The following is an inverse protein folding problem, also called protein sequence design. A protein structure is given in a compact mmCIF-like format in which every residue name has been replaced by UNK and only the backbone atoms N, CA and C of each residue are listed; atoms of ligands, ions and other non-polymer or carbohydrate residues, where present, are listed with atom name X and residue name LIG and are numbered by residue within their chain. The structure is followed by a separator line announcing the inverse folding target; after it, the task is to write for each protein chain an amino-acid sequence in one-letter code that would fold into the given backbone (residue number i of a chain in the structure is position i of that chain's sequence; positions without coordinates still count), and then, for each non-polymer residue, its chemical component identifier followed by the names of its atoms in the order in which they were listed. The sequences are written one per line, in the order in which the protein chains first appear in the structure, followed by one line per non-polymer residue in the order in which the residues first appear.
data_IF_301765789563
#
_entry.id   IF_301765789563
#
_cell.length_a   1.000
_cell.length_b   1.000
_cell.length_c   1.000
_cell.angle_alpha   90.00
_cell.angle_beta   90.00
_cell.angle_gamma   90.00
#
_symmetry.space_group_name_H-M   'P 1'
#
loop_
_entity.id
_entity.type
_entity.pdbx_description
1 polymer ?
#
# COMPACT_ATOMS: atom_id res chain seq x y z
N UNK A 1 -19.67 35.67 9.79
CA UNK A 1 -19.04 35.30 10.44
C UNK A 1 -17.53 35.35 10.34
N UNK A 2 -17.08 35.80 9.19
CA UNK A 2 -15.61 35.27 8.75
C UNK A 2 -14.77 36.75 9.24
N UNK A 3 -14.98 37.44 9.79
CA UNK A 3 -14.20 38.99 9.83
C UNK A 3 -13.34 38.86 11.68
N UNK A 4 -13.15 37.60 12.42
CA UNK A 4 -12.57 37.34 13.50
C UNK A 4 -11.55 37.15 13.85
N UNK A 5 -11.19 36.39 11.80
CA UNK A 5 -9.40 35.87 12.02
C UNK A 5 -8.36 36.86 11.19
N UNK A 6 -8.92 38.34 10.65
CA UNK A 6 -7.86 39.21 10.42
C UNK A 6 -6.68 39.79 10.97
N UNK A 7 -6.59 39.55 12.08
CA UNK A 7 -6.08 40.40 13.43
C UNK A 7 -4.65 39.19 13.47
N UNK A 8 -5.04 38.06 13.30
CA UNK A 8 -3.95 36.87 13.41
C UNK A 8 -2.98 36.52 11.95
N UNK A 9 -3.16 37.17 10.88
CA UNK A 9 -2.14 37.21 10.13
C UNK A 9 -1.13 38.55 10.02
N UNK A 10 -1.96 39.38 10.48
CA UNK A 10 -0.51 40.99 10.77
C UNK A 10 0.87 40.32 12.14
N UNK A 11 0.11 39.58 12.84
CA UNK A 11 0.80 39.14 13.95
C UNK A 11 1.77 38.39 13.27
N UNK A 12 1.72 37.62 12.40
CA UNK A 12 2.35 36.30 11.36
C UNK A 12 3.07 37.39 10.44
N UNK A 13 2.64 38.32 9.55
CA UNK A 13 3.59 38.69 9.07
C UNK A 13 4.55 40.02 9.83
N UNK A 14 4.48 40.68 10.75
CA UNK A 14 5.08 40.93 11.55
C UNK A 14 6.37 40.64 11.96
N UNK A 15 5.56 39.40 12.70
CA UNK A 15 7.00 38.27 12.77
C UNK A 15 7.86 37.71 12.05
N UNK A 16 7.60 37.41 10.91
CA UNK A 16 8.08 36.94 9.94
C UNK A 16 8.89 37.91 9.17
N UNK A 17 8.52 39.38 8.77
CA UNK A 17 9.59 40.06 8.56
C UNK A 17 10.52 40.55 9.95
N UNK A 18 10.36 40.36 10.80
CA UNK A 18 11.21 40.55 12.38
C UNK A 18 12.28 39.57 12.12
N UNK A 19 12.00 38.33 11.12
CA UNK A 19 13.16 37.48 11.71
C UNK A 19 14.28 37.93 10.41
N UNK A 20 15.50 37.22 10.76
CA UNK A 20 16.95 37.58 10.01
C UNK A 20 16.62 36.50 9.09
N UNK A 21 17.48 36.85 7.81
CA UNK A 21 17.55 35.87 6.85
C UNK A 21 17.58 34.68 6.59
N UNK A 22 18.48 34.31 7.65
CA UNK A 22 19.21 32.86 7.70
C UNK A 22 17.97 32.03 8.93
N UNK A 23 17.10 32.81 9.22
CA UNK A 23 16.16 32.18 10.14
C UNK A 23 14.89 31.88 9.18
N UNK A 24 14.86 32.31 8.25
CA UNK A 24 13.72 32.48 7.27
C UNK A 24 13.94 31.40 6.53
N UNK A 25 15.44 31.45 5.99
CA UNK A 25 15.98 29.82 4.79
C UNK A 25 15.80 28.74 6.01
N UNK A 26 16.11 28.57 7.20
CA UNK A 26 15.95 27.64 7.84
C UNK A 26 14.36 26.81 8.37
N UNK A 27 13.33 27.71 8.12
CA UNK A 27 11.96 27.88 8.45
C UNK A 27 11.45 27.36 7.08
N UNK A 28 11.66 27.55 5.86
CA UNK A 28 11.30 27.28 4.71
C UNK A 28 11.97 25.74 4.17
N UNK A 29 13.48 25.49 4.75
CA UNK A 29 13.98 24.40 4.54
C UNK A 29 13.07 22.99 5.57
N UNK A 30 13.17 23.84 6.80
CA UNK A 30 12.05 22.74 7.62
C UNK A 30 10.58 22.39 7.36
N UNK A 31 10.00 23.37 6.79
CA UNK A 31 8.99 22.95 6.21
C UNK A 31 8.46 22.04 4.89
N UNK A 32 9.33 22.58 4.11
CA UNK A 32 10.19 21.32 2.80
C UNK A 32 10.36 20.10 3.22
N UNK A 33 11.34 20.04 4.27
CA UNK A 33 11.93 18.66 4.39
C UNK A 33 10.53 17.82 4.82
N UNK A 34 9.27 18.73 5.96
CA UNK A 34 8.60 18.30 6.63
C UNK A 34 7.37 17.54 5.63
N UNK A 35 7.38 18.17 4.39
CA UNK A 35 6.60 17.59 3.17
C UNK A 35 6.51 16.93 2.50
N UNK A 36 8.29 16.89 2.31
CA UNK A 36 9.11 15.63 1.07
C UNK A 36 8.90 14.41 2.26
N UNK A 37 8.93 14.59 4.06
CA UNK A 37 9.06 13.62 4.38
C UNK A 37 7.31 12.40 4.56
N UNK A 38 6.15 13.48 4.50
CA UNK A 38 5.04 12.95 4.62
C UNK A 38 4.98 12.47 2.81
N UNK A 39 5.27 12.89 1.84
CA UNK A 39 5.26 12.63 0.38
C UNK A 39 5.91 11.31 0.17
N UNK A 40 7.39 11.17 0.86
CA UNK A 40 7.39 9.79 0.99
C UNK A 40 6.96 8.21 1.86
N UNK A 41 6.44 8.80 3.14
CA UNK A 41 5.74 7.93 3.89
C UNK A 41 4.52 7.95 3.08
N UNK A 42 3.56 8.66 2.34
CA UNK A 42 2.82 7.94 1.09
C UNK A 42 2.78 7.30 0.25
N UNK A 43 4.24 7.15 -0.25
CA UNK A 43 4.87 6.24 -1.53
C UNK A 43 5.52 5.16 -0.58
N UNK A 44 5.41 5.03 0.12
CA UNK A 44 6.07 3.56 1.27
C UNK A 44 4.86 2.57 1.35
N UNK A 45 4.74 1.68 0.23
CA UNK A 45 3.87 0.59 0.44
C UNK A 45 4.46 -0.73 1.55
N UNK A 46 3.79 -1.00 2.25
CA UNK A 46 3.81 -1.99 3.44
C UNK A 46 4.23 -3.48 2.46
N UNK A 47 5.21 -4.14 3.36
CA UNK A 47 5.63 -5.12 2.45
C UNK A 47 4.09 -6.19 2.69
N UNK A 48 3.61 -7.07 1.58
CA UNK A 48 2.54 -7.73 1.33
C UNK A 48 3.25 -9.09 2.07
N UNK A 49 2.39 -9.07 3.07
CA UNK A 49 2.86 -10.94 3.53
C UNK A 49 1.83 -11.73 3.17
N UNK A 50 2.48 -12.84 2.40
CA UNK A 50 2.09 -13.63 1.70
C UNK A 50 1.90 -15.21 2.40
N UNK A 51 0.60 -15.53 2.09
CA UNK A 51 0.74 -16.94 2.67
C UNK A 51 0.32 -18.19 1.58
N UNK A 52 0.12 -19.53 2.26
CA UNK A 52 0.13 -20.62 0.97
C UNK A 52 -1.74 -20.73 0.94
N UNK A 53 -2.06 -20.32 -0.24
CA UNK A 53 -3.69 -20.57 -0.36
C UNK A 53 -3.83 -22.07 -0.49
N UNK A 54 -2.49 -22.67 -1.50
CA UNK A 54 -3.24 -24.07 -1.64
C UNK A 54 -1.12 -24.86 -1.77
N UNK A 55 -1.02 -26.01 -1.04
CA UNK A 55 0.09 -26.61 -1.52
C UNK A 55 -0.46 -27.95 -1.81
N UNK A 56 1.08 -28.55 -2.68
CA UNK A 56 1.14 -30.26 -3.28
C UNK A 56 -0.10 -30.38 -4.54
N UNK A 57 -0.29 -29.24 -4.66
CA UNK A 57 -1.41 -28.44 -6.11
C UNK A 57 -0.54 -29.99 -7.25
N UNK A 58 -1.61 -30.24 -8.52
CA UNK A 58 -1.18 -30.90 -9.54
C UNK A 58 -0.66 -29.58 -10.44
N UNK A 59 0.29 -30.20 -11.53
CA UNK A 59 0.34 -28.77 -12.43
C UNK A 59 -0.73 -28.14 -13.21
N UNK A 60 -2.17 -29.27 -13.75
CA UNK A 60 -3.23 -28.52 -14.22
C UNK A 60 -3.97 -28.01 -12.97
N UNK A 61 -4.27 -28.66 -11.29
CA UNK A 61 -5.00 -27.47 -10.37
C UNK A 61 -3.92 -26.28 -10.39
N UNK A 62 -2.74 -26.37 -10.31
CA UNK A 62 -1.81 -25.24 -10.22
C UNK A 62 -1.89 -24.14 -11.68
N UNK A 63 -2.11 -24.64 -12.71
CA UNK A 63 -2.51 -23.88 -14.07
C UNK A 63 -3.66 -23.11 -14.30
N UNK A 64 -4.54 -24.19 -13.48
CA UNK A 64 -6.15 -23.30 -13.46
C UNK A 64 -6.24 -22.27 -11.94
N UNK A 65 -5.69 -22.74 -11.00
CA UNK A 65 -5.77 -21.44 -10.09
C UNK A 65 -4.95 -20.33 -10.82
N UNK A 66 -4.02 -20.63 -11.27
CA UNK A 66 -3.10 -18.93 -11.66
C UNK A 66 -3.97 -18.38 -12.69
N UNK A 67 -4.68 -19.35 -13.23
CA UNK A 67 -5.03 -18.34 -14.57
C UNK A 67 -6.46 -17.63 -13.95
N UNK A 68 -7.58 -18.26 -13.20
CA UNK A 68 -8.29 -17.55 -12.15
C UNK A 68 -7.43 -16.17 -11.50
N UNK A 69 -6.55 -16.69 -10.49
CA UNK A 69 -5.49 -15.17 -10.30
C UNK A 69 -5.34 -14.25 -10.44
N UNK A 70 -5.49 -14.57 -12.69
CA UNK A 70 -4.21 -13.68 -12.91
C UNK A 70 -6.18 -12.77 -13.37
N UNK A 71 -6.94 -13.49 -13.66
CA UNK A 71 -8.30 -13.07 -14.22
C UNK A 71 -8.51 -11.89 -13.18
N UNK A 72 -8.66 -12.25 -11.90
CA UNK A 72 -9.19 -11.18 -10.80
C UNK A 72 -8.06 -10.12 -10.66
N UNK A 73 -6.60 -10.02 -11.20
CA UNK A 73 -5.62 -9.22 -10.76
C UNK A 73 -4.81 -9.30 -9.46
N UNK A 74 -5.17 -10.66 -9.28
CA UNK A 74 -4.87 -11.21 -7.48
C UNK A 74 -3.18 -11.61 -7.88
N UNK A 75 -2.22 -10.63 -7.21
CA UNK A 75 -0.76 -10.86 -7.07
C UNK A 75 -0.66 -12.26 -6.49
N UNK A 76 0.13 -13.08 -7.03
CA UNK A 76 0.63 -14.09 -6.21
C UNK A 76 2.20 -14.69 -6.79
N UNK A 77 2.68 -15.93 -5.65
CA UNK A 77 3.79 -16.52 -5.61
C UNK A 77 3.31 -17.70 -5.76
N UNK A 78 4.07 -18.66 -6.90
CA UNK A 78 4.30 -19.78 -7.07
C UNK A 78 5.89 -20.36 -6.63
N UNK A 79 5.65 -21.71 -5.98
CA UNK A 79 7.06 -22.25 -5.81
C UNK A 79 8.06 -22.77 -6.83
N UNK A 80 9.32 -22.65 -6.18
CA UNK A 80 10.10 -23.06 -7.34
C UNK A 80 9.53 -24.96 -7.36
N UNK A 81 9.05 -25.51 -7.19
CA UNK A 81 8.61 -26.78 -7.59
C UNK A 81 7.50 -26.45 -8.56
N UNK A 82 6.86 -25.82 -8.18
CA UNK A 82 4.98 -25.29 -9.12
C UNK A 82 3.74 -25.94 -8.19
N UNK A 83 4.22 -26.85 -6.96
CA UNK A 83 3.03 -27.16 -6.46
C UNK A 83 2.12 -26.27 -5.30
N UNK A 84 3.00 -25.16 -5.20
CA UNK A 84 2.08 -24.03 -3.69
C UNK A 84 2.21 -22.89 -4.61
N UNK A 85 1.05 -22.70 -4.25
CA UNK A 85 0.77 -20.90 -4.71
C UNK A 85 0.56 -19.75 -3.33
N UNK A 86 0.50 -18.94 -3.33
CA UNK A 86 0.82 -18.34 -2.09
C UNK A 86 0.34 -16.88 -3.00
N UNK A 87 -0.79 -16.41 -1.89
CA UNK A 87 -1.26 -14.43 -2.57
C UNK A 87 -1.14 -13.83 -0.68
N UNK A 88 -1.58 -12.73 -1.11
CA UNK A 88 -2.07 -11.93 0.07
C UNK A 88 -2.34 -12.33 1.26
N UNK A 89 -2.10 -12.65 2.59
CA UNK A 89 -2.61 -13.12 3.78
C UNK A 89 -3.90 -12.86 4.00
N UNK A 90 -4.44 -11.61 3.90
CA UNK A 90 -5.74 -10.73 3.56
C UNK A 90 -6.45 -11.31 2.71
N UNK A 91 -6.64 -12.11 1.53
CA UNK A 91 -7.22 -12.57 0.48
C UNK A 91 -7.38 -14.05 0.29
N UNK A 92 -6.55 -14.93 1.36
CA UNK A 92 -6.71 -15.86 1.88
C UNK A 92 -7.76 -17.05 1.76
N UNK A 93 -8.63 -16.45 2.36
CA UNK A 93 -9.78 -17.03 2.81
C UNK A 93 -11.00 -16.68 1.77
N UNK A 94 -11.07 -15.25 1.49
CA UNK A 94 -12.13 -15.25 0.54
C UNK A 94 -11.66 -15.82 -0.70
N UNK A 95 -10.62 -16.06 -1.40
CA UNK A 95 -9.94 -16.45 -2.56
C UNK A 95 -9.73 -18.22 -2.48
N UNK A 96 -10.13 -18.58 -1.16
CA UNK A 96 -10.39 -20.18 -0.88
C UNK A 96 -11.83 -20.39 -1.30
N UNK A 97 -12.61 -19.50 -1.09
CA UNK A 97 -14.14 -19.94 -0.86
C UNK A 97 -14.52 -19.56 -2.47
N UNK A 98 -14.00 -18.34 -3.27
CA UNK A 98 -14.09 -18.23 -4.73
C UNK A 98 -13.46 -19.74 -5.65
N UNK A 99 -12.70 -19.98 -4.97
CA UNK A 99 -12.16 -20.56 -6.07
C UNK A 99 -12.64 -22.35 -5.31
N UNK A 100 -13.20 -22.63 -4.33
CA UNK A 100 -14.48 -23.71 -4.34
C UNK A 100 -15.53 -23.31 -4.56
N UNK A 101 -16.25 -22.18 -5.13
CA UNK A 101 -17.22 -22.08 -5.92
C UNK A 101 -17.23 -22.84 -7.13
N UNK A 102 -15.78 -22.40 -7.62
CA UNK A 102 -16.01 -22.85 -9.11
C UNK A 102 -15.04 -24.19 -9.14
N UNK A 103 -15.56 -25.04 -7.97
CA UNK A 103 -14.80 -26.53 -8.06
C UNK A 103 -13.27 -26.93 -8.47
N UNK A 104 -12.08 -25.34 -7.38
CA UNK A 104 -10.90 -25.53 -7.76
C UNK A 104 -10.27 -25.31 -6.42
N UNK A 105 -9.52 -26.65 -5.64
CA UNK A 105 -8.64 -27.28 -6.63
C UNK A 105 -9.85 -28.64 -7.38
N UNK A 106 -9.34 -29.23 -8.84
CA UNK A 106 -9.84 -30.48 -8.58
C UNK A 106 -9.62 -31.64 -8.19
N UNK A 107 -8.55 -31.96 -7.34
CA UNK A 107 -7.79 -32.92 -7.25
C UNK A 107 -7.81 -33.64 -5.77
N UNK A 108 -8.30 -32.15 -4.97
CA UNK A 108 -8.72 -32.27 -3.32
C UNK A 108 -8.07 -33.23 -2.33
#
# INVERSE_FOLDING_TARGET
MLRRFAPYWELLRERWDGLSQNRRVAIVAVGLTAIFAVALLLLIQPPQQYAPLYSGLSADDAAAIIEQLRQQGVPYKLSNDGTAISVPVDQVAKLRLALAAQGLPKSG
#
